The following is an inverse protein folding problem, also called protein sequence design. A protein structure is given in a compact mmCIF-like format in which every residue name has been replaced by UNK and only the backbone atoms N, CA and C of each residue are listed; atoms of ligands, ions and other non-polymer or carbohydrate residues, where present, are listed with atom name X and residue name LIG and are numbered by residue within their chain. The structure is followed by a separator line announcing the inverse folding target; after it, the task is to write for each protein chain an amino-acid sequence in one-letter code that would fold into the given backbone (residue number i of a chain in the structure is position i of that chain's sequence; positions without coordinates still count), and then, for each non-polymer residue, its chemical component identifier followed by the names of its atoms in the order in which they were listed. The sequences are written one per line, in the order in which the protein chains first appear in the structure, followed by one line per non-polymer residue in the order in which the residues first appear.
data_IF_140478138765
#
_entry.id   IF_140478138765
#
_cell.length_a   1.000
_cell.length_b   1.000
_cell.length_c   1.000
_cell.angle_alpha   90.00
_cell.angle_beta   90.00
_cell.angle_gamma   90.00
#
_symmetry.space_group_name_H-M   'P 1'
#
loop_
_entity.id
_entity.type
_entity.pdbx_description
1 polymer ?
#
# COMPACT_ATOMS: atom_id res chain seq x y z
N UNK A 1 -12.50 59.83 -10.11
CA UNK A 1 -13.25 58.83 -9.32
C UNK A 1 -12.12 58.46 -8.43
N UNK A 2 -12.29 58.62 -7.00
CA UNK A 2 -11.38 59.30 -5.97
C UNK A 2 -10.65 57.98 -5.65
N UNK A 3 -9.62 57.72 -5.06
CA UNK A 3 -9.05 56.31 -4.63
C UNK A 3 -9.56 56.05 -2.90
N UNK A 4 -9.47 55.07 -2.50
CA UNK A 4 -9.43 55.27 -1.02
C UNK A 4 -8.48 53.74 -0.73
N UNK A 5 -7.18 54.32 0.45
CA UNK A 5 -6.36 53.42 1.02
C UNK A 5 -6.75 52.92 2.09
N UNK A 6 -6.17 51.65 2.91
CA UNK A 6 -6.04 51.08 4.25
C UNK A 6 -7.25 51.40 5.25
N UNK A 7 -7.54 49.99 6.10
CA UNK A 7 -7.44 50.32 7.26
C UNK A 7 -6.86 48.49 7.45
N UNK A 8 -5.60 47.99 8.32
CA UNK A 8 -5.10 46.93 8.85
C UNK A 8 -6.03 47.42 10.49
N UNK A 9 -6.58 46.27 11.12
CA UNK A 9 -7.20 46.59 12.06
C UNK A 9 -6.61 45.43 12.90
N UNK A 10 -5.29 44.81 13.53
CA UNK A 10 -5.46 44.25 14.45
C UNK A 10 -6.24 43.70 15.35
N UNK A 11 -6.99 43.25 15.87
CA UNK A 11 -7.33 42.67 17.23
C UNK A 11 -6.82 41.58 17.81
N UNK A 12 -6.13 42.03 19.05
CA UNK A 12 -5.69 41.13 20.33
C UNK A 12 -6.40 40.14 20.68
N UNK A 13 -6.05 38.69 20.84
CA UNK A 13 -6.83 37.60 21.74
C UNK A 13 -8.13 38.24 22.64
N UNK A 14 -9.01 37.11 21.87
CA UNK A 14 -9.93 36.56 23.34
C UNK A 14 -9.73 34.96 23.52
N UNK A 15 -8.87 34.56 24.71
CA UNK A 15 -8.78 33.52 24.99
C UNK A 15 -10.14 32.90 25.28
N UNK A 16 -10.42 31.56 24.51
CA UNK A 16 -12.02 30.90 25.32
C UNK A 16 -11.47 30.03 24.12
N UNK A 17 -11.55 28.63 25.44
CA UNK A 17 -11.92 27.05 24.60
C UNK A 17 -13.44 26.86 24.50
N UNK A 18 -13.62 26.25 23.14
CA UNK A 18 -14.64 25.87 23.27
C UNK A 18 -15.10 24.69 23.90
N UNK A 19 -16.54 25.07 24.52
CA UNK A 19 -16.89 23.77 24.99
C UNK A 19 -17.33 22.42 24.27
N UNK A 20 -16.83 21.27 24.52
CA UNK A 20 -17.73 20.05 23.82
C UNK A 20 -18.89 20.01 23.83
N UNK A 21 -19.78 20.30 22.62
CA UNK A 21 -20.89 20.15 22.43
C UNK A 21 -21.36 20.11 21.06
N UNK A 22 -20.65 21.28 20.41
CA UNK A 22 -21.32 21.67 19.18
C UNK A 22 -20.42 22.05 18.42
N UNK A 23 -19.15 20.66 17.80
CA UNK A 23 -19.19 20.65 16.27
C UNK A 23 -19.89 20.23 15.37
N UNK A 24 -20.20 21.27 14.46
CA UNK A 24 -20.92 20.43 13.04
C UNK A 24 -20.53 19.09 12.66
N UNK A 25 -21.28 17.89 11.98
CA UNK A 25 -20.77 17.16 11.82
C UNK A 25 -19.51 17.68 11.21
N UNK A 26 -18.42 16.24 11.39
CA UNK A 26 -17.03 16.88 10.28
C UNK A 26 -17.73 15.96 9.03
N UNK A 27 -18.04 16.70 8.00
CA UNK A 27 -18.37 16.42 6.48
C UNK A 27 -17.22 16.05 6.22
N UNK A 28 -17.09 13.92 5.94
CA UNK A 28 -16.24 13.78 5.42
C UNK A 28 -16.72 13.42 3.94
N UNK A 29 -16.38 14.89 3.73
CA UNK A 29 -16.61 15.04 2.11
C UNK A 29 -15.47 14.21 1.37
N UNK A 30 -15.30 13.14 0.83
CA UNK A 30 -15.09 13.22 -0.72
C UNK A 30 -13.90 12.55 -0.99
N UNK A 31 -13.67 11.12 0.02
CA UNK A 31 -12.50 10.31 -1.13
C UNK A 31 -13.03 8.95 -1.65
N UNK A 32 -14.25 8.37 -0.62
CA UNK A 32 -14.81 7.29 -0.92
C UNK A 32 -15.32 6.86 -2.22
N UNK A 33 -16.28 8.22 -2.79
CA UNK A 33 -16.97 7.91 -3.72
C UNK A 33 -16.05 8.27 -5.19
N UNK A 34 -14.99 8.03 -5.14
CA UNK A 34 -13.80 8.90 -6.26
C UNK A 34 -13.51 7.90 -7.32
N UNK A 35 -13.06 7.22 -6.30
CA UNK A 35 -12.23 5.70 -6.86
C UNK A 35 -12.95 5.23 -7.59
N UNK A 36 -14.42 4.63 -7.81
CA UNK A 36 -15.30 4.12 -8.49
C UNK A 36 -15.45 4.47 -9.60
N UNK A 37 -14.69 5.43 -10.19
CA UNK A 37 -15.21 5.87 -11.89
C UNK A 37 -14.08 5.82 -12.69
N UNK A 38 -12.48 5.87 -12.15
CA UNK A 38 -11.60 6.11 -12.66
C UNK A 38 -10.91 4.66 -13.37
N UNK A 39 -11.20 4.83 -14.59
CA UNK A 39 -11.16 3.92 -15.74
C UNK A 39 -9.63 3.35 -16.01
N UNK A 40 -9.14 2.23 -15.85
CA UNK A 40 -7.85 1.48 -15.89
C UNK A 40 -7.59 1.02 -17.22
N UNK A 41 -6.67 1.26 -17.95
CA UNK A 41 -6.64 0.34 -19.02
C UNK A 41 -4.91 -0.87 -18.59
N UNK A 42 -4.92 -2.02 -19.04
CA UNK A 42 -4.14 -2.74 -19.14
C UNK A 42 -2.47 -2.05 -19.61
N UNK A 43 -1.50 -2.55 -19.20
CA UNK A 43 -0.30 -1.64 -19.52
C UNK A 43 0.56 -2.78 -19.77
N UNK A 44 1.28 -3.20 -18.57
CA UNK A 44 2.07 -4.90 -18.42
C UNK A 44 2.74 -4.98 -17.42
N UNK A 45 2.91 -6.41 -16.98
CA UNK A 45 3.38 -6.92 -15.93
C UNK A 45 2.53 -6.96 -14.75
N UNK A 46 0.88 -6.90 -15.18
CA UNK A 46 -0.05 -6.56 -14.33
C UNK A 46 -0.03 -5.63 -13.93
N UNK A 47 0.59 -4.00 -14.18
CA UNK A 47 0.06 -2.92 -13.82
C UNK A 47 -1.00 -2.29 -15.15
N UNK A 48 -1.63 -1.46 -14.56
CA UNK A 48 -2.71 -0.10 -15.53
C UNK A 48 -2.53 1.38 -15.24
N UNK A 49 -2.95 1.79 -16.17
CA UNK A 49 -2.77 3.00 -16.31
C UNK A 49 -4.19 3.71 -16.76
N UNK A 50 -4.28 4.80 -15.98
CA UNK A 50 -5.40 5.89 -16.55
C UNK A 50 -4.99 7.02 -17.35
N UNK A 51 -6.57 7.38 -18.08
CA UNK A 51 -6.11 8.76 -18.70
C UNK A 51 -5.53 9.26 -18.37
N UNK A 52 -4.84 9.72 -16.89
CA UNK A 52 -3.69 11.10 -16.53
C UNK A 52 -2.45 10.66 -16.43
N UNK A 53 -2.76 9.31 -16.78
CA UNK A 53 -0.84 8.47 -17.22
C UNK A 53 -0.68 8.02 -15.48
N UNK A 54 -1.66 7.74 -14.76
CA UNK A 54 -1.23 7.38 -13.39
C UNK A 54 -1.15 5.90 -13.17
N UNK A 55 -0.19 5.40 -12.70
CA UNK A 55 -0.08 3.57 -12.91
C UNK A 55 -0.93 3.58 -11.44
N UNK A 56 -1.53 1.64 -11.51
CA UNK A 56 -2.17 1.15 -10.44
C UNK A 56 -1.79 -0.43 -10.86
N UNK A 57 -1.63 -1.18 -9.98
CA UNK A 57 -1.53 -2.20 -9.63
C UNK A 57 -3.48 -2.98 -9.18
N UNK A 58 -3.76 -3.20 -10.40
CA UNK A 58 -4.76 -4.35 -10.00
C UNK A 58 -5.43 -5.34 -8.62
N UNK A 59 -6.01 -5.28 -7.28
CA UNK A 59 -6.10 -5.63 -6.83
C UNK A 59 -8.09 -6.19 -6.56
N UNK A 60 -8.42 -7.02 -5.70
CA UNK A 60 -9.80 -7.24 -5.15
C UNK A 60 -9.93 -6.48 -4.14
N UNK A 61 -10.72 -5.67 -3.20
CA UNK A 61 -11.17 -5.63 -1.89
C UNK A 61 -12.81 -6.11 -2.02
N UNK A 62 -13.18 -6.58 -0.74
CA UNK A 62 -14.24 -6.96 -0.40
C UNK A 62 -14.57 -5.96 0.50
N UNK A 63 -16.21 -5.15 0.16
CA UNK A 63 -16.78 -4.43 0.50
C UNK A 63 -17.98 -5.30 1.88
N UNK A 64 -18.62 -4.18 2.19
CA UNK A 64 -19.33 -4.60 3.36
C UNK A 64 -20.36 -5.14 2.80
N UNK A 65 -21.06 -4.65 2.09
CA UNK A 65 -22.04 -5.94 0.86
C UNK A 65 -21.19 -7.46 0.64
N UNK A 66 -20.21 -8.06 1.22
CA UNK A 66 -19.97 -9.37 0.68
C UNK A 66 -19.00 -9.28 -1.12
N UNK A 67 -19.44 -8.08 -1.50
CA UNK A 67 -18.65 -7.95 -3.10
C UNK A 67 -17.18 -7.53 -2.95
N UNK A 68 -16.79 -8.49 -4.11
CA UNK A 68 -15.55 -7.64 -4.58
C UNK A 68 -15.58 -6.81 -5.53
N UNK A 69 -15.02 -6.05 -5.23
CA UNK A 69 -14.76 -4.94 -6.68
C UNK A 69 -13.33 -4.98 -6.83
N UNK A 70 -13.14 -4.73 -8.19
CA UNK A 70 -11.55 -4.18 -8.45
C UNK A 70 -11.31 -2.72 -8.42
N UNK A 71 -10.12 -2.61 -7.34
CA UNK A 71 -9.31 -1.60 -7.16
C UNK A 71 -8.11 -1.49 -7.67
N UNK A 72 -7.45 -0.28 -7.55
CA UNK A 72 -5.82 -0.52 -8.11
C UNK A 72 -5.13 0.58 -6.83
N UNK A 73 -4.09 -0.29 -6.55
CA UNK A 73 -3.16 0.43 -5.88
C UNK A 73 -2.24 1.17 -6.41
N UNK A 74 -2.13 2.69 -5.76
CA UNK A 74 -1.68 3.24 -6.86
C UNK A 74 -0.21 4.39 -5.45
N UNK A 75 -0.15 3.50 -4.05
CA UNK A 75 0.93 3.88 -3.56
C UNK A 75 1.71 2.81 -3.22
N UNK A 76 3.09 3.88 -3.06
CA UNK A 76 4.16 2.90 -2.69
C UNK A 76 4.86 3.31 -1.15
N UNK A 77 4.76 2.94 0.10
CA UNK A 77 6.16 3.32 0.65
C UNK A 77 7.24 2.64 0.99
N UNK A 78 8.13 3.38 1.15
CA UNK A 78 9.85 3.40 0.15
C UNK A 78 10.53 3.35 1.66
N UNK A 79 9.93 2.86 3.38
CA UNK A 79 10.48 2.79 4.20
C UNK A 79 11.32 3.83 4.82
N UNK A 80 11.06 4.84 4.11
CA UNK A 80 11.58 6.62 4.90
C UNK A 80 10.63 6.73 5.47
N UNK A 81 10.42 6.97 6.91
CA UNK A 81 9.13 7.49 7.50
C UNK A 81 9.40 8.73 8.15
N UNK A 82 8.74 9.59 7.64
CA UNK A 82 8.54 11.18 8.77
C UNK A 82 9.35 12.39 8.03
N UNK A 83 10.87 11.86 7.21
CA UNK A 83 11.45 13.06 7.14
C UNK A 83 10.82 13.55 5.77
N UNK A 84 10.52 13.16 4.92
CA UNK A 84 10.42 13.36 3.60
C UNK A 84 9.11 12.94 2.48
N UNK A 85 7.65 13.15 3.29
CA UNK A 85 6.82 13.93 2.81
C UNK A 85 5.34 12.37 2.03
N UNK A 86 5.92 11.08 2.52
CA UNK A 86 4.16 10.55 2.61
C UNK A 86 4.40 8.92 1.92
N UNK A 87 3.30 8.81 1.07
CA UNK A 87 3.38 7.66 -0.04
C UNK A 87 3.86 8.26 -1.38
N UNK A 88 4.42 7.59 -1.72
CA UNK A 88 4.58 8.08 -3.36
C UNK A 88 4.06 7.07 -4.25
N UNK A 89 3.55 7.90 -5.57
CA UNK A 89 2.69 7.41 -6.30
C UNK A 89 3.62 6.11 -7.04
N UNK A 90 3.26 5.33 -7.38
CA UNK A 90 3.36 4.05 -8.39
C UNK A 90 4.31 4.00 -9.40
N UNK A 91 3.54 5.25 -10.33
CA UNK A 91 4.31 5.62 -11.16
C UNK A 91 5.82 6.21 -11.05
N UNK A 92 6.35 6.94 -9.82
CA UNK A 92 7.60 7.48 -9.79
C UNK A 92 8.61 6.66 -8.83
N UNK A 93 8.12 5.35 -7.74
CA UNK A 93 9.00 4.41 -7.35
C UNK A 93 9.01 3.02 -7.78
N UNK A 94 8.81 2.74 -8.78
CA UNK A 94 8.55 1.35 -9.62
C UNK A 94 9.28 1.82 -10.92
N UNK A 95 10.17 0.44 -10.98
CA UNK A 95 10.36 0.23 -12.64
C UNK A 95 9.40 -0.74 -13.20
N UNK A 96 8.45 -0.06 -14.25
CA UNK A 96 7.52 -0.43 -14.62
C UNK A 96 7.97 -1.65 -15.66
N UNK A 97 9.11 -1.53 -16.06
CA UNK A 97 9.76 -2.34 -16.99
C UNK A 97 9.81 -3.68 -16.51
N UNK A 98 10.50 -3.72 -15.47
CA UNK A 98 11.00 -5.55 -14.82
C UNK A 98 10.42 -5.56 -13.45
N UNK A 99 8.95 -4.67 -13.33
CA UNK A 99 8.17 -5.11 -12.10
C UNK A 99 7.51 -6.34 -12.66
N UNK A 100 7.42 -7.09 -11.75
CA UNK A 100 6.83 -8.63 -11.32
C UNK A 100 6.23 -9.20 -10.10
N UNK A 101 5.00 -9.62 -10.51
CA UNK A 101 4.48 -10.73 -9.11
C UNK A 101 5.22 -11.48 -8.96
N UNK A 102 5.46 -11.84 -7.48
CA UNK A 102 6.00 -13.14 -7.18
C UNK A 102 5.15 -13.88 -6.42
N UNK A 103 3.45 -13.92 -6.30
CA UNK A 103 3.13 -14.82 -5.61
C UNK A 103 2.83 -14.08 -4.22
N UNK A 104 1.50 -14.70 -3.34
CA UNK A 104 1.09 -14.40 -1.92
C UNK A 104 1.82 -12.73 -1.40
N UNK A 105 1.49 -11.50 -2.52
CA UNK A 105 1.21 -10.41 -1.71
C UNK A 105 2.65 -9.79 -2.21
N UNK A 106 3.92 -10.28 -2.91
CA UNK A 106 6.06 -10.21 -3.18
C UNK A 106 5.23 -9.50 -4.27
N UNK A 107 5.90 -8.86 -4.63
CA UNK A 107 6.30 -8.17 -6.14
C UNK A 107 7.90 -7.82 -5.84
N UNK A 108 8.58 -7.58 -7.43
CA UNK A 108 9.75 -6.79 -7.29
C UNK A 108 9.55 -6.17 -8.72
N UNK A 109 10.67 -5.54 -8.81
CA UNK A 109 11.52 -4.57 -9.74
C UNK A 109 13.01 -5.14 -9.60
N UNK A 110 13.59 -4.35 -10.96
CA UNK A 110 14.83 -4.71 -11.05
C UNK A 110 15.56 -3.93 -9.68
N UNK A 111 15.36 -3.29 -9.00
CA UNK A 111 15.82 -2.58 -7.53
C UNK A 111 15.44 -2.83 -6.49
N UNK A 112 13.89 -3.10 -6.30
CA UNK A 112 13.27 -3.20 -5.12
C UNK A 112 12.51 -4.68 -4.89
N UNK A 113 12.43 -4.73 -3.80
CA UNK A 113 11.16 -5.63 -3.53
C UNK A 113 10.21 -5.33 -2.87
N UNK A 114 8.80 -5.64 -2.99
CA UNK A 114 7.65 -4.66 -2.58
C UNK A 114 6.48 -6.40 -1.70
N UNK A 115 6.20 -5.57 -0.68
CA UNK A 115 4.76 -6.35 -0.23
C UNK A 115 3.63 -5.59 0.04
N UNK A 116 2.67 -5.94 -0.53
CA UNK A 116 1.48 -5.64 -0.32
C UNK A 116 0.65 -5.76 0.73
N UNK A 117 0.34 -4.39 1.57
CA UNK A 117 -0.07 -4.56 2.85
C UNK A 117 -1.97 -3.64 2.67
N UNK A 118 -2.64 -4.42 3.26
CA UNK A 118 -4.59 -3.89 3.03
C UNK A 118 -3.75 -2.92 4.36
N UNK A 119 -4.70 -1.45 3.59
CA UNK A 119 -4.68 -0.14 4.70
C UNK A 119 -6.15 0.06 4.78
N UNK A 120 -6.73 0.76 5.78
CA UNK A 120 -8.22 1.04 5.97
C UNK A 120 -8.68 2.21 4.30
N UNK A 121 -7.27 2.87 3.82
CA UNK A 121 -7.46 3.54 2.81
C UNK A 121 -6.97 2.95 1.53
N UNK A 122 -7.21 1.66 1.02
CA UNK A 122 -7.49 1.32 -0.14
C UNK A 122 -5.91 0.13 -0.30
N UNK A 123 -5.06 -0.12 0.60
CA UNK A 123 -3.86 -0.71 0.48
C UNK A 123 -2.67 0.11 -0.19
N UNK A 124 -1.66 -0.37 -0.14
CA UNK A 124 -0.21 0.21 -0.34
C UNK A 124 0.59 -1.19 -0.89
N UNK A 125 1.77 -0.67 -1.52
CA UNK A 125 2.79 -1.86 -1.48
C UNK A 125 4.01 -0.73 -0.81
N UNK A 126 4.31 -2.31 -0.39
CA UNK A 126 5.74 -1.06 1.16
C UNK A 126 6.95 -1.92 0.81
N UNK A 127 7.97 -0.93 0.28
CA UNK A 127 9.61 -1.59 -0.23
C UNK A 127 10.12 -2.26 1.25
N UNK A 128 10.72 -3.89 0.82
CA UNK A 128 11.23 -4.32 1.93
C UNK A 128 12.85 -3.92 1.83
N UNK A 129 12.97 -3.20 3.00
CA UNK A 129 14.04 -2.60 3.36
C UNK A 129 15.43 -3.99 3.06
N UNK A 130 15.96 -2.95 2.39
CA UNK A 130 17.89 -4.38 2.19
C UNK A 130 17.45 -5.73 1.67
N UNK A 131 15.45 -6.05 0.79
CA UNK A 131 15.73 -7.30 0.22
C UNK A 131 16.96 -7.23 -0.98
N UNK A 132 17.21 -8.69 -1.28
CA UNK A 132 18.32 -8.83 -2.43
C UNK A 132 16.56 -9.20 -3.38
N UNK A 133 16.40 -7.93 -4.76
CA UNK A 133 15.56 -8.90 -5.95
C UNK A 133 15.52 -9.68 -6.30
N UNK A 134 17.53 -9.91 -6.62
CA UNK A 134 17.82 -10.98 -7.64
C UNK A 134 17.36 -12.18 -7.42
N UNK A 135 17.91 -12.33 -5.88
CA UNK A 135 17.56 -13.41 -4.86
C UNK A 135 16.14 -13.88 -4.32
N UNK A 136 15.51 -12.43 -4.13
CA UNK A 136 14.56 -12.67 -3.55
C UNK A 136 13.29 -13.79 -4.65
N UNK A 137 12.83 -14.90 -3.07
CA UNK A 137 12.16 -15.76 -3.79
C UNK A 137 10.97 -15.89 -2.56
N UNK A 138 9.43 -15.33 -3.15
CA UNK A 138 8.31 -15.95 -2.57
C UNK A 138 7.77 -17.30 -2.76
N UNK A 139 7.95 -17.70 -1.32
CA UNK A 139 7.63 -19.18 -1.16
C UNK A 139 5.96 -19.80 -1.43
N UNK A 140 5.58 -19.09 -1.89
CA UNK A 140 3.85 -19.83 -2.27
C UNK A 140 2.83 -19.91 -1.08
N UNK A 141 3.27 -19.35 0.27
CA UNK A 141 2.20 -19.98 1.28
C UNK A 141 2.76 -19.05 2.82
N UNK A 142 1.92 -19.02 3.07
CA UNK A 142 1.57 -18.51 4.72
C UNK A 142 2.55 -16.62 4.47
N UNK A 143 2.65 -16.05 2.75
CA UNK A 143 3.19 -15.46 3.20
C UNK A 143 4.98 -14.97 3.41
N UNK A 144 5.68 -16.04 3.01
CA UNK A 144 6.97 -16.47 3.39
C UNK A 144 7.47 -16.07 2.45
N UNK A 145 8.91 -15.80 2.60
CA UNK A 145 9.98 -15.63 1.60
C UNK A 145 10.91 -15.44 1.75
N UNK A 146 12.32 -15.80 0.98
CA UNK A 146 13.76 -15.89 1.35
C UNK A 146 14.23 -14.85 0.22
N UNK A 147 15.75 -14.18 0.67
CA UNK A 147 16.81 -14.09 0.18
C UNK A 147 17.88 -14.49 0.25
N UNK A 148 18.84 -14.07 -0.45
CA UNK A 148 20.20 -14.67 -0.10
C UNK A 148 20.70 -14.23 1.35
N UNK A 149 20.16 -13.78 2.17
CA UNK A 149 20.49 -13.55 3.51
C UNK A 149 19.31 -13.16 4.46
N UNK A 150 18.36 -12.97 3.98
CA UNK A 150 17.38 -13.11 4.96
C UNK A 150 16.02 -13.92 5.06
N UNK A 151 14.90 -14.36 6.00
CA UNK A 151 13.84 -14.58 5.69
C UNK A 151 12.86 -13.87 6.05
N UNK A 152 11.45 -13.58 5.21
CA UNK A 152 10.42 -12.51 5.61
C UNK A 152 9.20 -13.44 5.87
N UNK A 153 8.14 -12.88 6.48
CA UNK A 153 6.68 -13.16 6.53
C UNK A 153 5.93 -11.71 6.63
N UNK A 154 4.96 -11.58 5.92
CA UNK A 154 4.14 -10.00 5.57
C UNK A 154 5.05 -9.18 4.79
N UNK A 155 6.49 -9.38 4.72
CA UNK A 155 7.30 -8.48 4.08
C UNK A 155 8.26 -8.08 4.81
N UNK A 156 8.35 -8.34 5.94
CA UNK A 156 8.95 -7.70 7.35
C UNK A 156 10.34 -9.31 7.58
N UNK A 157 11.30 -8.41 8.07
CA UNK A 157 12.70 -9.73 8.29
C UNK A 157 12.26 -10.04 9.30
N UNK A 158 12.46 -11.94 9.54
CA UNK A 158 12.04 -12.40 10.33
C UNK A 158 13.55 -13.48 10.71
N UNK A 159 13.24 -14.55 12.04
CA UNK A 159 14.56 -15.10 12.26
C UNK A 159 14.38 -16.52 11.69
N UNK A 160 15.53 -17.38 11.66
CA UNK A 160 14.92 -18.60 11.28
C UNK A 160 14.44 -19.91 12.20
N UNK A 161 14.37 -19.57 13.22
CA UNK A 161 13.69 -20.52 14.51
C UNK A 161 12.50 -19.94 13.48
N UNK A 162 11.69 -18.74 14.00
CA UNK A 162 10.23 -17.98 13.53
C UNK A 162 10.51 -18.35 12.12
N UNK A 163 11.14 -18.52 11.18
CA UNK A 163 10.59 -19.20 9.79
C UNK A 163 10.04 -20.70 9.53
N UNK A 164 11.33 -21.79 10.36
CA UNK A 164 10.78 -22.82 10.73
C UNK A 164 9.55 -22.67 11.18
N UNK A 165 9.74 -22.98 12.58
CA UNK A 165 7.98 -22.50 13.17
C UNK A 165 6.41 -22.36 12.04
N UNK A 166 7.09 -21.44 11.29
CA UNK A 166 5.59 -21.37 10.34
C UNK A 166 5.87 -22.00 9.01
N UNK A 167 7.17 -22.57 8.51
CA UNK A 167 6.56 -23.70 7.73
C UNK A 167 6.61 -25.36 8.19
N UNK A 168 6.70 -25.31 9.34
CA UNK A 168 6.32 -26.47 10.01
C UNK A 168 4.68 -26.57 10.19
N UNK A 169 4.13 -25.77 10.57
CA UNK A 169 2.71 -25.41 10.94
C UNK A 169 1.97 -25.38 9.74
N UNK A 170 2.36 -25.20 8.43
CA UNK A 170 2.54 -25.66 6.94
C UNK A 170 2.26 -27.05 6.93
N UNK A 171 3.09 -27.81 7.12
CA UNK A 171 3.24 -29.66 7.47
C UNK A 171 1.90 -29.72 8.10
N UNK A 172 1.63 -29.51 9.57
CA UNK A 172 0.95 -29.78 10.38
C UNK A 172 -0.30 -29.62 9.72
N UNK A 173 -1.07 -28.72 8.92
CA UNK A 173 -1.74 -28.60 8.66
C UNK A 173 -2.60 -29.23 7.13
N UNK A 174 -1.74 -30.42 6.64
CA UNK A 174 -2.61 -31.31 5.95
C UNK A 174 -2.90 -32.44 6.61
N UNK A 175 -4.56 -32.45 6.64
CA UNK A 175 -4.36 -33.49 7.48
C UNK A 175 -4.71 -34.83 6.21
N UNK A 176 -3.74 -35.35 5.43
CA UNK A 176 -4.06 -36.89 4.65
C UNK A 176 -3.14 -36.82 3.76
N UNK A 177 -1.93 -37.51 3.95
CA UNK A 177 -1.28 -38.31 3.23
C UNK A 177 -1.89 -39.28 2.12
N UNK A 178 -2.94 -38.74 1.07
CA UNK A 178 -2.87 -39.55 -0.34
C UNK A 178 -1.52 -40.31 -0.17
N UNK A 179 -1.64 -41.39 0.02
CA UNK A 179 -0.86 -42.74 -0.49
C UNK A 179 -1.43 -43.08 -1.05
N UNK A 180 -0.01 -43.32 -2.90
CA UNK A 180 -0.55 -44.00 -3.58
C UNK A 180 0.34 -45.13 -3.20
#
# INVERSE_FOLDING_TARGET
MRPVLMILSFYFLACGSPKSGDMPPVEKQTTDTLQSQVKYDSLKNGLFVNATGDIGLKTFEKFGDDTLRETYITRVYTGKEEEDGGPQHLRKAVDTATFQSLFDGYYKDKTNVYFLYSTSDGGALRVIANADPKTFQSLGKNELARDKAAFYKHGEKISKQEFQNYADDTLAKEPNGLQH
#
